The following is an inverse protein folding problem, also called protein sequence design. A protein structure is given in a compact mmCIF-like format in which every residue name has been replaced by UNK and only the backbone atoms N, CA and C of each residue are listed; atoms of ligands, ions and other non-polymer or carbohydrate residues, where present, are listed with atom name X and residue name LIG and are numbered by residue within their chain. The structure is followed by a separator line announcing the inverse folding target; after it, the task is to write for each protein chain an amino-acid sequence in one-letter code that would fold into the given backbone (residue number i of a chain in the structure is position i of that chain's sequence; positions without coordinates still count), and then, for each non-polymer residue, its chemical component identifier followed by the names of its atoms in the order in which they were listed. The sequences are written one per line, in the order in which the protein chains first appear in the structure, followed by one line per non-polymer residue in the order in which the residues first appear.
data_IF_985803336676
#
_entry.id   IF_985803336676
#
_cell.length_a   1.000
_cell.length_b   1.000
_cell.length_c   1.000
_cell.angle_alpha   90.00
_cell.angle_beta   90.00
_cell.angle_gamma   90.00
#
_symmetry.space_group_name_H-M   'P 1'
#
loop_
_entity.id
_entity.type
_entity.pdbx_description
1 polymer ?
#
# COMPACT_ATOMS: atom_id res chain seq x y z
N UNK A 1 -2.47 -1.42 25.26
CA UNK A 1 -1.82 -1.65 24.15
C UNK A 1 -2.34 -2.87 23.70
N UNK A 2 -2.63 -4.09 24.46
CA UNK A 2 -3.33 -5.33 24.44
C UNK A 2 -4.95 -4.65 24.01
N UNK A 3 -5.75 -4.03 24.26
CA UNK A 3 -7.00 -3.88 23.94
C UNK A 3 -7.28 -3.75 22.36
N UNK A 4 -6.01 -2.79 21.64
CA UNK A 4 -6.08 -2.47 20.10
C UNK A 4 -5.69 -4.08 19.40
N UNK A 5 -5.04 -4.48 19.91
CA UNK A 5 -4.44 -5.96 19.56
C UNK A 5 -5.86 -7.22 19.11
N UNK A 6 -6.48 -7.04 20.37
CA UNK A 6 -7.66 -7.63 20.30
C UNK A 6 -8.72 -7.01 19.29
N UNK A 7 -9.07 -5.91 19.49
CA UNK A 7 -10.01 -5.09 18.78
C UNK A 7 -9.54 -5.77 17.28
N UNK A 8 -8.09 -5.57 16.89
CA UNK A 8 -7.71 -6.11 15.69
C UNK A 8 -7.86 -7.80 15.36
N UNK A 9 -7.94 -8.45 16.36
CA UNK A 9 -8.44 -9.90 16.34
C UNK A 9 -10.00 -9.91 15.61
N UNK A 10 -10.79 -9.25 16.71
CA UNK A 10 -12.05 -9.20 17.01
C UNK A 10 -12.61 -8.39 15.37
N UNK A 11 -12.38 -7.70 14.89
CA UNK A 11 -12.37 -6.95 13.53
C UNK A 11 -11.90 -7.50 12.30
N UNK A 12 -10.80 -8.96 12.27
CA UNK A 12 -10.60 -9.57 11.33
C UNK A 12 -11.35 -10.85 11.31
N UNK A 13 -11.80 -11.40 12.56
CA UNK A 13 -13.04 -11.83 12.50
C UNK A 13 -14.39 -11.57 12.26
N UNK A 14 -14.60 -10.55 11.90
CA UNK A 14 -15.80 -9.71 11.46
C UNK A 14 -15.60 -10.03 10.08
N UNK A 15 -14.67 -10.36 9.15
CA UNK A 15 -13.79 -10.15 7.93
C UNK A 15 -15.72 -9.12 6.85
N UNK A 16 -16.81 -9.83 6.78
CA UNK A 16 -17.70 -9.28 5.99
C UNK A 16 -18.27 -8.11 6.46
N UNK A 17 -18.50 -7.87 7.78
CA UNK A 17 -19.60 -6.83 8.77
C UNK A 17 -18.24 -5.41 8.87
N UNK A 18 -17.72 -5.80 8.58
CA UNK A 18 -16.30 -4.45 8.88
C UNK A 18 -16.52 -3.51 7.65
N UNK A 19 -17.29 -2.44 8.07
CA UNK A 19 -16.97 -1.38 6.93
C UNK A 19 -16.48 -0.30 6.74
N UNK A 20 -14.83 -0.82 5.75
CA UNK A 20 -14.17 -0.03 5.78
C UNK A 20 -14.88 1.21 4.72
N UNK A 21 -16.18 1.53 4.40
CA UNK A 21 -16.87 2.74 4.34
C UNK A 21 -16.73 3.66 5.26
N UNK A 22 -17.44 3.20 5.90
CA UNK A 22 -17.31 4.29 7.51
C UNK A 22 -16.29 5.24 7.84
N UNK A 23 -16.58 6.03 7.66
CA UNK A 23 -15.84 7.71 8.25
C UNK A 23 -15.63 8.00 9.28
N UNK A 24 -16.15 6.65 10.62
CA UNK A 24 -15.91 7.66 11.78
C UNK A 24 -14.20 7.35 12.27
N UNK A 25 -13.98 8.38 13.25
CA UNK A 25 -12.77 8.06 13.40
C UNK A 25 -11.83 7.08 14.33
N UNK A 26 -12.93 5.79 14.85
CA UNK A 26 -12.32 4.66 15.18
C UNK A 26 -12.22 4.15 14.16
N UNK A 27 -13.12 4.00 13.08
CA UNK A 27 -13.17 2.96 12.15
C UNK A 27 -11.25 3.56 10.98
N UNK A 28 -11.17 5.07 11.23
CA UNK A 28 -9.81 5.22 10.41
C UNK A 28 -8.84 4.78 11.64
N UNK A 29 -8.84 4.89 12.82
CA UNK A 29 -8.01 4.38 13.37
C UNK A 29 -7.17 3.14 13.32
N UNK A 30 -8.57 2.30 13.21
CA UNK A 30 -8.47 0.66 12.75
C UNK A 30 -7.61 0.55 11.70
N UNK A 31 -8.16 1.25 10.65
CA UNK A 31 -7.50 1.00 9.47
C UNK A 31 -6.10 1.34 9.40
N UNK A 32 -5.46 2.64 9.69
CA UNK A 32 -4.38 3.05 9.93
C UNK A 32 -3.43 1.91 10.84
N UNK A 33 -4.09 1.39 12.03
CA UNK A 33 -2.98 0.15 12.66
C UNK A 33 -3.34 -0.83 11.66
N UNK A 34 -4.37 -1.18 10.97
CA UNK A 34 -4.47 -2.24 10.20
C UNK A 34 -3.23 -2.23 9.23
N UNK A 35 -2.92 -1.21 8.62
CA UNK A 35 -1.87 -0.63 7.07
C UNK A 35 -0.56 -0.59 8.15
N UNK A 36 -0.58 0.04 9.16
CA UNK A 36 0.95 0.07 9.90
C UNK A 36 1.36 -2.01 10.25
N UNK A 37 0.46 -2.83 10.52
CA UNK A 37 0.97 -4.20 10.90
C UNK A 37 0.94 -5.31 9.83
N UNK A 38 0.31 -5.06 8.42
CA UNK A 38 0.83 -5.16 7.29
C UNK A 38 2.26 -5.02 6.51
N UNK A 39 2.16 -3.46 6.84
CA UNK A 39 3.57 -3.19 6.35
C UNK A 39 4.66 -3.54 7.15
N UNK A 40 4.50 -3.76 8.81
CA UNK A 40 5.58 -4.35 9.06
C UNK A 40 5.68 -5.50 8.79
N UNK A 41 4.24 -6.10 8.34
CA UNK A 41 4.92 -7.76 7.90
C UNK A 41 5.73 -8.23 6.47
N UNK A 42 4.95 -6.79 5.60
CA UNK A 42 6.13 -7.01 4.14
C UNK A 42 7.26 -6.20 4.59
N UNK A 43 7.45 -6.12 5.12
CA UNK A 43 8.71 -5.21 5.38
C UNK A 43 9.60 -6.47 5.68
N UNK A 44 9.33 -6.56 6.69
CA UNK A 44 10.13 -8.17 7.54
C UNK A 44 10.13 -9.44 6.47
N UNK A 45 8.99 -9.48 5.58
CA UNK A 45 9.18 -10.50 4.53
C UNK A 45 9.84 -10.13 3.38
N UNK A 46 10.21 -9.19 2.87
CA UNK A 46 11.19 -7.91 1.71
C UNK A 46 12.26 -8.36 1.99
N UNK A 47 13.18 -8.46 3.65
CA UNK A 47 14.27 -8.75 3.82
C UNK A 47 14.57 -10.11 4.53
N UNK A 48 13.72 -11.15 3.79
CA UNK A 48 13.52 -12.60 4.13
C UNK A 48 13.72 -13.14 2.23
N UNK A 49 14.80 -14.35 2.28
CA UNK A 49 14.80 -15.58 0.61
C UNK A 49 13.12 -16.01 0.63
N UNK A 50 12.41 -16.05 -0.30
CA UNK A 50 11.53 -15.97 -1.38
C UNK A 50 11.26 -17.45 -0.42
N UNK A 51 12.14 -18.37 0.25
CA UNK A 51 11.25 -19.62 0.42
C UNK A 51 11.11 -19.48 2.36
N UNK A 52 11.70 -18.33 3.05
CA UNK A 52 10.98 -18.41 4.33
C UNK A 52 10.26 -16.97 4.39
N UNK A 53 9.63 -16.70 3.82
CA UNK A 53 8.53 -15.41 3.78
C UNK A 53 7.42 -16.23 4.59
N UNK A 54 7.28 -15.44 5.46
CA UNK A 54 5.64 -15.98 6.60
C UNK A 54 4.76 -15.48 6.01
N UNK A 55 3.53 -16.50 5.94
CA UNK A 55 2.06 -16.39 5.46
C UNK A 55 2.06 -15.03 5.85
N UNK A 56 1.52 -14.21 5.07
CA UNK A 56 0.47 -12.70 5.64
C UNK A 56 -0.95 -13.17 5.77
N UNK A 57 -1.49 -12.73 7.17
CA UNK A 57 -3.06 -13.11 6.74
C UNK A 57 -3.39 -12.39 6.16
N UNK A 58 -4.41 -13.51 5.49
CA UNK A 58 -5.47 -12.99 4.12
C UNK A 58 -6.56 -12.16 4.32
N UNK A 59 -7.10 -11.99 5.58
CA UNK A 59 -8.04 -10.90 6.42
C UNK A 59 -7.23 -9.86 6.22
N UNK A 60 -5.88 -9.56 6.53
CA UNK A 60 -5.46 -7.84 6.66
C UNK A 60 -5.13 -7.40 5.43
N UNK A 61 -4.91 -8.24 4.15
CA UNK A 61 -4.39 -8.10 2.90
C UNK A 61 -5.88 -8.17 2.16
N UNK A 62 -6.97 -8.45 2.67
CA UNK A 62 -8.51 -8.00 2.32
C UNK A 62 -8.43 -6.70 2.40
N UNK A 63 -8.53 -6.76 3.78
CA UNK A 63 -8.83 -5.15 4.37
C UNK A 63 -7.97 -3.61 3.60
N UNK A 64 -6.60 -3.89 3.43
CA UNK A 64 -5.85 -2.93 2.35
C UNK A 64 -6.10 -2.98 1.15
N UNK A 65 -6.56 -4.19 0.80
CA UNK A 65 -7.01 -4.63 -0.46
C UNK A 65 -8.30 -3.56 -0.99
N UNK A 66 -9.44 -3.59 0.38
CA UNK A 66 -10.52 -2.89 0.07
C UNK A 66 -10.13 -1.67 0.21
N UNK A 67 -8.97 -1.22 1.27
CA UNK A 67 -8.84 0.53 1.13
C UNK A 67 -8.31 0.78 -0.09
N UNK A 68 -7.59 0.08 -1.21
CA UNK A 68 -6.68 0.31 -2.48
C UNK A 68 -7.67 0.79 -3.19
N UNK A 69 -9.19 -0.01 -3.53
CA UNK A 69 -10.11 0.18 -4.13
C UNK A 69 -10.91 1.48 -4.04
N UNK A 70 -11.18 1.80 -2.49
CA UNK A 70 -11.77 2.85 -2.18
C UNK A 70 -11.15 3.78 -2.45
N UNK A 71 -9.60 4.09 -2.21
CA UNK A 71 -9.09 5.44 -2.85
C UNK A 71 -8.97 5.46 -4.03
N UNK A 72 -9.15 4.32 -4.93
CA UNK A 72 -8.95 3.72 -6.54
C UNK A 72 -10.53 5.05 -7.05
N UNK A 73 -11.50 4.42 -6.55
CA UNK A 73 -12.84 5.26 -6.59
C UNK A 73 -12.87 6.56 -5.99
N UNK A 74 -12.49 6.58 -5.01
CA UNK A 74 -12.47 8.30 -4.97
C UNK A 74 -11.67 9.11 -5.40
N UNK A 75 -10.43 8.50 -6.77
CA UNK A 75 -9.73 9.57 -7.18
C UNK A 75 -8.36 9.73 -6.59
N UNK A 76 -8.08 9.28 -5.28
CA UNK A 76 -7.43 9.40 -4.40
C UNK A 76 -5.68 8.76 -4.51
N UNK A 77 -5.27 8.91 -5.61
CA UNK A 77 -4.36 8.15 -6.37
C UNK A 77 -2.79 8.50 -5.22
N UNK A 78 -2.78 10.14 -5.18
CA UNK A 78 -1.82 10.51 -4.30
C UNK A 78 -1.34 9.23 -3.19
N UNK A 79 -2.93 8.88 -2.71
CA UNK A 79 -3.15 7.98 -1.25
C UNK A 79 -2.64 6.48 -1.41
N UNK A 80 -3.32 5.80 -2.65
CA UNK A 80 -2.96 4.63 -3.31
C UNK A 80 -1.24 4.29 -3.18
N UNK A 81 -0.59 5.59 -4.08
CA UNK A 81 1.03 5.17 -4.08
C UNK A 81 1.33 5.60 -2.55
N UNK A 82 1.72 6.35 -1.69
CA UNK A 82 1.70 6.58 -0.72
C UNK A 82 2.12 4.86 0.24
N UNK A 83 0.68 4.56 0.46
CA UNK A 83 0.05 3.18 1.11
C UNK A 83 0.67 1.81 0.17
N UNK A 84 0.73 1.87 -1.45
CA UNK A 84 1.67 0.79 -2.66
C UNK A 84 2.60 0.75 -1.77
N UNK A 85 3.58 2.08 -1.52
CA UNK A 85 5.13 2.34 -1.24
C UNK A 85 5.70 1.73 0.08
N UNK A 86 4.52 2.36 1.09
CA UNK A 86 4.40 1.75 2.56
C UNK A 86 4.60 -0.06 2.77
N UNK A 87 3.87 -0.82 2.39
CA UNK A 87 3.51 -1.87 2.08
C UNK A 87 4.42 -2.39 0.92
N UNK A 88 5.27 -1.87 0.44
CA UNK A 88 6.43 -2.38 -0.54
C UNK A 88 5.38 -3.13 -1.63
N UNK A 89 4.31 -2.71 -1.88
CA UNK A 89 3.17 -3.64 -3.59
C UNK A 89 4.03 -2.74 -4.53
N UNK A 90 4.71 -3.45 -5.06
CA UNK A 90 5.01 -2.78 -6.81
C UNK A 90 3.85 -2.72 -7.70
N UNK A 91 3.09 -3.69 -7.46
CA UNK A 91 2.33 -4.48 -8.31
C UNK A 91 0.54 -3.38 -8.24
N UNK A 92 0.20 -2.84 -6.97
CA UNK A 92 -0.02 -1.75 -6.96
C UNK A 92 0.50 -0.10 -7.24
N UNK A 93 1.14 -0.17 -7.05
CA UNK A 93 2.40 0.99 -7.39
C UNK A 93 2.19 1.00 -9.48
N UNK A 94 2.56 -0.08 -10.03
CA UNK A 94 2.98 -0.19 -11.31
C UNK A 94 1.20 0.00 -12.04
N UNK A 95 -0.07 -0.67 -11.06
CA UNK A 95 -0.80 -0.27 -11.76
C UNK A 95 -2.23 1.16 -11.68
N UNK A 96 -1.50 1.60 -10.55
CA UNK A 96 -2.39 2.93 -9.74
C UNK A 96 -1.71 4.20 -10.74
N UNK A 97 -0.31 4.57 -11.36
CA UNK A 97 0.25 5.35 -12.04
C UNK A 97 -0.17 5.55 -13.30
N UNK A 98 -0.88 4.53 -14.33
CA UNK A 98 -1.28 4.76 -15.18
C UNK A 98 -3.08 4.82 -15.27
N UNK A 99 -3.57 4.55 -14.62
CA UNK A 99 -4.87 4.42 -14.25
C UNK A 99 -5.33 6.36 -13.49
N UNK A 100 -4.20 7.13 -12.92
CA UNK A 100 -4.70 8.01 -12.83
C UNK A 100 -4.74 9.17 -14.29
N UNK A 101 -5.64 10.45 -13.68
CA UNK A 101 -5.77 11.25 -15.23
C UNK A 101 -4.40 12.50 -14.82
N UNK A 102 -3.80 12.54 -14.40
CA UNK A 102 -2.43 12.89 -14.46
C UNK A 102 -1.16 12.12 -14.26
N UNK A 103 -1.03 11.36 -15.37
CA UNK A 103 0.29 10.67 -15.19
C UNK A 103 1.79 11.12 -15.09
N UNK A 104 1.64 12.71 -16.05
CA UNK A 104 3.25 13.23 -15.45
C UNK A 104 3.23 13.67 -13.99
N UNK A 105 2.40 14.18 -13.52
CA UNK A 105 2.14 14.59 -12.00
C UNK A 105 2.17 13.16 -11.31
N UNK A 106 1.84 12.64 -11.56
CA UNK A 106 1.87 11.25 -10.19
C UNK A 106 3.37 10.49 -10.74
N UNK A 107 4.05 10.67 -11.57
CA UNK A 107 5.39 9.91 -11.63
C UNK A 107 6.21 11.03 -11.04
N UNK A 108 6.25 12.49 -11.08
CA UNK A 108 7.03 13.51 -10.15
C UNK A 108 6.69 13.37 -8.89
N UNK A 109 5.28 13.05 -8.61
CA UNK A 109 5.32 13.53 -6.55
C UNK A 109 5.74 11.39 -6.50
N UNK A 110 5.90 10.58 -7.05
CA UNK A 110 6.19 9.47 -6.80
C UNK A 110 8.14 9.27 -6.54
N UNK A 111 8.58 10.35 -7.82
CA UNK A 111 10.07 10.16 -7.82
C UNK A 111 10.35 10.96 -6.52
N UNK A 112 9.55 12.40 -6.17
CA UNK A 112 9.82 12.86 -4.75
C UNK A 112 9.96 11.98 -3.63
N UNK A 113 8.46 11.62 -3.78
CA UNK A 113 8.02 10.18 -2.67
C UNK A 113 9.72 9.31 -1.75
N UNK A 114 10.59 8.92 -3.75
CA UNK A 114 11.14 7.71 -3.46
C UNK A 114 11.92 8.37 -3.21
N UNK A 115 12.73 9.77 -3.05
CA UNK A 115 13.61 10.74 -2.80
C UNK A 115 14.19 10.68 -1.09
N UNK A 116 12.91 11.08 -0.62
CA UNK A 116 12.06 11.63 0.74
C UNK A 116 12.56 10.67 1.43
N UNK A 117 11.13 9.59 1.28
CA UNK A 117 10.79 8.32 2.55
C UNK A 117 11.80 7.61 2.32
N UNK A 118 11.81 7.01 1.28
CA UNK A 118 12.90 5.49 1.52
C UNK A 118 14.26 5.76 1.71
N UNK A 119 14.70 5.24 2.78
CA UNK A 119 15.78 4.64 3.60
C UNK A 119 16.49 3.48 2.72
N UNK A 120 15.32 2.60 2.84
CA UNK A 120 16.33 1.18 2.02
C UNK A 120 16.94 1.52 0.13
N UNK A 121 18.28 1.34 0.53
CA UNK A 121 18.88 2.06 -0.94
C UNK A 121 18.21 0.66 -2.11
N UNK A 122 18.03 -0.80 -1.58
CA UNK A 122 17.79 -1.72 -2.49
C UNK A 122 16.22 -1.70 -2.77
N UNK A 123 14.95 -1.22 -2.02
CA UNK A 123 14.02 -1.28 -2.17
C UNK A 123 14.01 0.51 -3.24
N UNK A 124 14.60 1.26 -2.76
CA UNK A 124 14.50 2.67 -4.04
C UNK A 124 14.86 2.41 -5.23
N UNK A 125 15.80 1.53 -5.49
CA UNK A 125 16.66 1.01 -7.03
C UNK A 125 15.66 0.49 -7.51
N UNK A 126 14.57 -0.37 -6.88
CA UNK A 126 13.28 -1.57 -7.41
C UNK A 126 12.36 -0.60 -7.65
N UNK A 127 11.88 0.51 -6.87
CA UNK A 127 10.64 1.22 -7.22
C UNK A 127 11.23 2.55 -8.35
N UNK A 128 12.22 2.77 -8.25
CA UNK A 128 13.21 3.59 -9.23
C UNK A 128 12.94 2.71 -10.81
N UNK A 129 13.07 1.73 -11.20
CA UNK A 129 13.71 0.95 -12.23
C UNK A 129 11.51 0.66 -12.79
N UNK A 130 10.95 0.68 -11.65
CA UNK A 130 9.14 0.61 -12.15
C UNK A 130 8.75 1.90 -12.29
N UNK A 131 9.42 2.80 -12.05
CA UNK A 131 9.24 4.66 -12.40
C UNK A 131 9.62 4.58 -13.93
N UNK A 132 11.08 4.23 -13.71
CA UNK A 132 11.61 4.23 -15.58
C UNK A 132 10.77 3.93 -16.17
N UNK A 133 10.45 2.49 -16.02
CA UNK A 133 9.36 1.51 -17.04
C UNK A 133 8.12 2.00 -17.32
N UNK A 134 7.31 2.93 -16.24
CA UNK A 134 6.41 3.11 -16.92
C UNK A 134 6.56 4.54 -17.48
N UNK A 135 7.74 5.24 -17.14
CA UNK A 135 7.90 6.68 -18.16
C UNK A 135 8.03 5.91 -19.94
N UNK A 136 8.89 5.00 -20.14
CA UNK A 136 9.62 4.42 -21.18
C UNK A 136 8.07 4.02 -22.13
N UNK A 137 7.42 4.01 -21.15
CA UNK A 137 6.32 2.86 -21.56
C UNK A 137 5.13 3.85 -22.59
N UNK A 138 5.34 5.09 -21.60
CA UNK A 138 3.82 6.75 -22.02
C UNK A 138 4.90 6.97 -23.26
N UNK A 139 6.61 7.14 -23.14
CA UNK A 139 7.07 7.66 -24.78
C UNK A 139 6.72 6.81 -25.90
N UNK A 140 6.29 5.54 -26.26
CA UNK A 140 5.62 5.01 -26.94
C UNK A 140 4.45 4.98 -27.53
N UNK A 141 3.53 5.99 -26.73
CA UNK A 141 2.32 5.91 -26.96
C UNK A 141 2.56 7.24 -27.92
#
# INVERSE_FOLDING_TARGET
MRALEESLNYALGASELFNVNDNSEYVETIIAKYIDHYTKQCVENADLPEGEKKPIDQRLEGIVNKMFQRCLDDHKYKQVVCIALETRRLDVFEKTIPESNDVPGMLAYSLKLCMTLMQNKQFRNKVLRVLVKIYMNLEKI
#
